data_IF_537587694174
#
_entry.id   IF_537587694174
#
_cell.length_a   1.000
_cell.length_b   1.000
_cell.length_c   1.000
_cell.angle_alpha   90.00
_cell.angle_beta   90.00
_cell.angle_gamma   90.00
#
_symmetry.space_group_name_H-M   'P 1'
#
loop_
_entity.id
_entity.type
_entity.pdbx_description
1 polymer ?
#
# COMPACT_ATOMS: atom_id res chain seq x y z
N UNK A 1 -29.10 14.50 61.44
CA UNK A 1 -28.94 13.21 61.08
C UNK A 1 -30.06 13.02 59.43
N UNK A 2 -28.84 13.81 58.48
CA UNK A 2 -29.57 13.60 57.29
C UNK A 2 -27.95 12.54 56.26
N UNK A 3 -28.89 11.70 55.73
CA UNK A 3 -27.61 10.92 55.20
C UNK A 3 -27.73 11.30 53.94
N UNK A 4 -27.25 12.08 52.91
CA UNK A 4 -26.20 12.38 51.66
C UNK A 4 -25.71 11.30 51.19
N UNK A 5 -26.67 10.04 50.03
CA UNK A 5 -25.86 9.29 49.28
C UNK A 5 -25.68 9.54 48.08
N UNK A 6 -24.35 10.06 47.82
CA UNK A 6 -23.51 10.58 46.65
C UNK A 6 -23.83 9.58 45.49
N UNK A 7 -24.59 9.47 44.34
CA UNK A 7 -23.93 8.99 43.68
C UNK A 7 -23.62 9.31 42.17
N UNK A 8 -22.15 8.73 41.85
CA UNK A 8 -21.58 9.00 41.14
C UNK A 8 -21.60 8.58 40.03
N UNK A 9 -21.56 9.77 38.83
CA UNK A 9 -22.30 9.48 37.47
C UNK A 9 -21.33 8.19 36.61
N UNK A 10 -22.19 7.06 36.64
CA UNK A 10 -21.90 6.49 35.41
C UNK A 10 -21.29 6.71 34.16
N UNK A 11 -19.65 6.60 33.88
CA UNK A 11 -19.12 6.86 32.44
C UNK A 11 -19.86 5.83 31.22
N UNK A 12 -20.39 6.27 30.16
CA UNK A 12 -20.92 5.12 29.01
C UNK A 12 -19.77 4.17 28.85
N UNK A 13 -19.91 3.09 28.61
CA UNK A 13 -18.86 2.24 28.37
C UNK A 13 -18.73 2.48 26.75
N UNK A 14 -17.33 3.20 26.13
CA UNK A 14 -16.77 3.34 24.57
C UNK A 14 -16.95 1.63 24.14
N UNK A 15 -16.43 0.75 24.39
CA UNK A 15 -16.23 -0.39 24.41
C UNK A 15 -17.48 -1.09 23.06
N UNK A 16 -18.44 -0.67 22.62
CA UNK A 16 -19.05 -1.39 22.24
C UNK A 16 -19.82 -1.22 20.16
N UNK A 17 -18.92 -0.43 20.03
CA UNK A 17 -18.55 0.75 18.90
C UNK A 17 -17.72 0.29 17.49
N UNK A 18 -16.50 0.44 19.00
CA UNK A 18 -15.40 0.09 18.61
C UNK A 18 -14.67 -1.69 17.75
N UNK A 19 -15.60 -1.98 18.29
CA UNK A 19 -15.99 -4.05 18.17
C UNK A 19 -16.47 -3.87 16.63
N UNK A 20 -17.42 -3.04 16.65
CA UNK A 20 -18.54 -3.34 15.32
C UNK A 20 -17.58 -2.73 14.03
N UNK A 21 -16.94 -1.35 14.28
CA UNK A 21 -16.11 -1.37 13.33
C UNK A 21 -14.66 -2.00 12.81
N UNK A 22 -14.00 -2.93 14.19
CA UNK A 22 -13.12 -3.71 13.53
C UNK A 22 -13.83 -5.35 13.15
N UNK A 23 -14.82 -5.51 12.98
CA UNK A 23 -15.45 -6.49 12.71
C UNK A 23 -16.30 -6.57 11.41
N UNK A 24 -16.53 -5.04 10.83
CA UNK A 24 -16.65 -4.51 9.46
C UNK A 24 -15.00 -4.53 8.41
N UNK A 25 -14.56 -4.16 9.77
CA UNK A 25 -13.37 -4.05 8.42
C UNK A 25 -12.77 -5.48 8.33
N UNK A 26 -12.90 -6.42 9.16
CA UNK A 26 -12.72 -8.01 8.81
C UNK A 26 -13.27 -8.79 7.97
N UNK A 27 -14.68 -8.22 7.89
CA UNK A 27 -15.67 -8.64 6.64
C UNK A 27 -14.97 -8.62 5.33
N UNK A 28 -14.82 -7.04 4.94
CA UNK A 28 -14.28 -6.31 4.09
C UNK A 28 -13.28 -7.20 3.57
N UNK A 29 -12.36 -7.16 4.25
CA UNK A 29 -11.04 -7.81 3.67
C UNK A 29 -11.35 -9.20 2.92
N UNK A 30 -12.30 -10.09 4.14
CA UNK A 30 -12.15 -11.26 3.76
C UNK A 30 -13.16 -11.35 2.57
N UNK A 31 -13.85 -10.69 1.68
CA UNK A 31 -14.87 -10.35 0.71
C UNK A 31 -14.37 -9.85 -0.41
N UNK A 32 -13.41 -9.02 -0.23
CA UNK A 32 -12.65 -8.17 -1.30
C UNK A 32 -11.11 -9.35 -1.53
N UNK A 33 -11.04 -10.24 -0.81
CA UNK A 33 -9.56 -10.66 -0.97
C UNK A 33 -10.17 -12.20 -1.81
N UNK A 34 -11.76 -12.73 -1.08
CA UNK A 34 -12.36 -13.98 -2.26
C UNK A 34 -12.38 -13.22 -3.54
N UNK A 35 -13.27 -12.16 -3.54
CA UNK A 35 -13.68 -11.45 -4.82
C UNK A 35 -12.24 -11.38 -5.73
N UNK A 36 -10.93 -10.80 -5.15
CA UNK A 36 -9.98 -10.85 -5.92
C UNK A 36 -8.92 -11.98 -6.46
N UNK A 37 -9.71 -13.08 -5.56
CA UNK A 37 -9.02 -14.87 -6.02
C UNK A 37 -9.86 -14.88 -7.03
N UNK A 38 -11.51 -14.77 -6.96
CA UNK A 38 -11.90 -15.46 -7.92
C UNK A 38 -12.45 -14.73 -9.39
N UNK A 39 -11.47 -13.92 -9.55
CA UNK A 39 -11.34 -13.03 -10.69
C UNK A 39 -11.16 -13.49 -11.82
N UNK A 40 -12.41 -13.78 -12.87
CA UNK A 40 -12.62 -14.40 -13.92
C UNK A 40 -11.47 -13.29 -15.27
N UNK A 41 -11.66 -12.28 -14.86
CA UNK A 41 -11.45 -11.12 -16.01
C UNK A 41 -9.75 -10.30 -15.52
N UNK A 42 -9.05 -10.77 -14.41
CA UNK A 42 -8.21 -10.78 -13.73
C UNK A 42 -6.84 -10.14 -15.25
N UNK A 43 -6.56 -11.16 -15.76
CA UNK A 43 -5.53 -10.74 -16.97
C UNK A 43 -6.14 -9.18 -17.69
N UNK A 44 -7.07 -8.86 -18.16
CA UNK A 44 -7.66 -7.69 -18.53
C UNK A 44 -7.68 -6.02 -17.10
N UNK A 45 -8.11 -6.63 -16.15
CA UNK A 45 -7.83 -5.73 -15.13
C UNK A 45 -6.61 -5.60 -15.24
N UNK A 46 -5.25 -6.67 -15.12
CA UNK A 46 -4.01 -6.27 -15.01
C UNK A 46 -3.64 -5.12 -15.47
N UNK A 47 -3.60 -5.70 -17.03
CA UNK A 47 -3.45 -4.90 -18.18
C UNK A 47 -4.24 -3.44 -18.02
N UNK A 48 -5.34 -3.16 -18.07
CA UNK A 48 -5.67 -2.06 -17.28
C UNK A 48 -4.98 -0.88 -16.53
N UNK A 49 -5.00 -1.52 -15.54
CA UNK A 49 -3.98 -1.13 -14.44
C UNK A 49 -2.59 -0.54 -14.69
N UNK A 50 -1.56 -1.77 -15.43
CA UNK A 50 -0.67 -1.45 -15.85
C UNK A 50 -0.29 -0.19 -16.71
N UNK A 51 -1.48 -0.19 -17.77
CA UNK A 51 -1.54 1.25 -18.52
C UNK A 51 -1.60 2.10 -17.66
N UNK A 52 -2.45 2.51 -16.66
CA UNK A 52 -3.04 3.50 -15.73
C UNK A 52 -1.67 4.39 -14.93
N UNK A 53 -1.17 2.87 -14.40
CA UNK A 53 -0.05 3.44 -13.90
C UNK A 53 1.41 3.74 -14.83
N UNK A 54 1.40 3.44 -15.98
CA UNK A 54 2.51 3.77 -16.90
C UNK A 54 2.58 5.38 -17.17
N UNK A 55 1.21 5.32 -17.63
CA UNK A 55 0.68 6.79 -17.38
C UNK A 55 0.84 7.79 -16.68
N UNK A 56 0.46 7.48 -15.51
CA UNK A 56 1.27 7.97 -14.15
C UNK A 56 2.09 8.60 -14.12
N UNK A 57 3.26 7.57 -13.92
CA UNK A 57 4.51 7.27 -14.34
C UNK A 57 5.51 8.60 -14.89
N UNK A 58 4.94 8.61 -16.25
CA UNK A 58 5.80 9.42 -17.32
C UNK A 58 6.17 10.33 -16.79
N UNK A 59 5.56 11.36 -16.29
CA UNK A 59 5.61 12.53 -15.34
C UNK A 59 6.50 13.00 -14.29
N UNK A 60 6.72 11.86 -13.60
CA UNK A 60 7.26 11.72 -12.28
C UNK A 60 8.71 11.65 -12.35
N UNK A 61 9.20 12.81 -11.59
CA UNK A 61 10.61 12.84 -11.30
C UNK A 61 11.50 11.84 -10.32
N UNK A 62 10.84 10.84 -10.07
CA UNK A 62 11.35 10.19 -9.11
C UNK A 62 12.01 8.98 -9.53
N UNK A 63 13.42 8.85 -9.07
CA UNK A 63 14.31 7.69 -9.16
C UNK A 63 14.76 6.46 -8.33
N UNK A 64 13.93 6.92 -7.62
CA UNK A 64 13.50 5.40 -6.55
C UNK A 64 12.54 5.06 -5.91
N UNK A 65 11.54 4.35 -6.50
CA UNK A 65 10.07 3.62 -6.30
C UNK A 65 10.29 2.42 -5.56
N UNK A 66 9.50 2.71 -4.60
CA UNK A 66 9.37 1.30 -3.65
C UNK A 66 8.42 0.74 -4.18
N UNK A 67 8.14 -0.08 -4.12
CA UNK A 67 6.77 -1.17 -4.40
C UNK A 67 6.56 -2.71 -3.54
N UNK A 68 5.53 -3.63 -3.93
CA UNK A 68 5.60 -4.70 -3.10
C UNK A 68 5.52 -5.87 -4.28
N UNK A 69 5.87 -7.24 -3.70
CA UNK A 69 5.62 -8.36 -4.02
C UNK A 69 4.11 -8.54 -4.32
N UNK A 70 3.33 -9.25 -5.31
CA UNK A 70 1.96 -8.94 -5.14
C UNK A 70 1.77 -10.61 -4.49
N UNK A 71 0.75 -10.75 -3.68
CA UNK A 71 0.42 -12.03 -2.85
C UNK A 71 -1.45 -11.81 -2.55
N UNK A 72 -2.06 -12.83 -2.63
CA UNK A 72 -3.36 -13.34 -2.94
C UNK A 72 -4.16 -12.43 -3.82
N UNK A 73 -3.53 -12.43 -5.10
CA UNK A 73 -4.31 -11.82 -6.14
C UNK A 73 -4.24 -10.76 -6.09
N UNK A 74 -3.12 -9.58 -5.52
CA UNK A 74 -2.73 -8.34 -5.71
C UNK A 74 -2.53 -8.13 -7.27
N UNK A 75 -2.67 -7.01 -7.48
CA UNK A 75 -2.20 -6.03 -8.83
C UNK A 75 -0.82 -6.44 -8.93
N UNK A 76 0.10 -7.04 -9.96
CA UNK A 76 1.48 -7.27 -9.48
C UNK A 76 1.85 -5.96 -10.37
N UNK A 77 2.53 -4.67 -9.67
CA UNK A 77 3.10 -3.28 -9.97
C UNK A 77 4.64 -3.86 -11.21
N UNK A 78 5.44 -4.99 -10.92
CA UNK A 78 6.90 -4.89 -11.20
C UNK A 78 6.88 -4.98 -12.26
N UNK A 79 5.79 -5.38 -13.83
CA UNK A 79 6.40 -5.35 -14.79
C UNK A 79 6.49 -3.71 -15.13
N UNK A 80 5.59 -2.91 -14.82
CA UNK A 80 5.09 -1.56 -15.15
C UNK A 80 6.26 -0.79 -14.48
N UNK A 81 6.85 -1.26 -13.38
CA UNK A 81 8.10 -0.59 -12.72
C UNK A 81 9.48 -0.66 -13.45
N UNK A 82 9.22 -2.03 -13.69
CA UNK A 82 10.48 -2.80 -14.56
C UNK A 82 10.79 -2.12 -15.76
N UNK A 83 9.84 -2.08 -16.93
CA UNK A 83 10.12 -1.17 -17.82
C UNK A 83 9.94 0.32 -17.87
N UNK A 84 9.92 1.14 -16.82
CA UNK A 84 10.20 2.29 -15.98
C UNK A 84 11.73 2.51 -15.84
N UNK A 85 11.72 1.48 -15.38
CA UNK A 85 13.24 1.09 -15.03
C UNK A 85 14.34 1.10 -16.29
N UNK A 86 13.98 0.57 -16.86
CA UNK A 86 14.97 0.43 -18.61
C UNK A 86 14.51 1.30 -19.38
N UNK A 87 13.17 2.31 -19.28
CA UNK A 87 13.62 3.22 -20.61
C UNK A 87 14.76 3.82 -19.64
N UNK A 88 14.90 4.26 -18.47
CA UNK A 88 15.82 5.20 -16.91
C UNK A 88 16.95 5.02 -17.98
N UNK A 89 17.31 3.39 -17.73
CA UNK A 89 18.98 3.36 -18.54
C UNK A 89 19.02 4.11 -19.97
N UNK A 90 18.37 3.95 -21.17
CA UNK A 90 18.39 4.37 -22.37
C UNK A 90 18.81 6.14 -22.03
N UNK A 91 17.66 7.07 -21.00
CA UNK A 91 17.99 7.99 -20.88
C UNK A 91 19.62 8.28 -20.36
N UNK A 92 19.63 7.42 -19.45
CA UNK A 92 20.99 7.54 -18.72
C UNK A 92 22.54 7.55 -19.54
N UNK A 93 22.50 6.89 -20.49
CA UNK A 93 23.15 6.85 -21.44
C UNK A 93 23.94 8.08 -21.76
N UNK A 94 22.59 9.02 -21.89
CA UNK A 94 22.66 10.18 -22.69
C UNK A 94 23.10 11.20 -21.97
N UNK A 95 22.79 11.16 -20.82
CA UNK A 95 22.52 12.28 -19.69
C UNK A 95 23.37 12.20 -18.68
N UNK A 96 23.99 10.85 -18.25
CA UNK A 96 24.93 10.94 -16.93
C UNK A 96 24.35 11.34 -15.90
N UNK A 97 22.64 10.91 -15.84
CA UNK A 97 21.51 11.08 -14.87
C UNK A 97 21.20 9.97 -13.78
N UNK A 98 20.84 9.71 -12.55
CA UNK A 98 20.40 8.94 -11.47
C UNK A 98 19.98 7.92 -12.17
N UNK A 99 20.31 6.82 -12.02
CA UNK A 99 19.84 5.37 -12.23
C UNK A 99 18.57 4.83 -11.59
N UNK A 100 17.36 4.83 -12.02
CA UNK A 100 16.31 4.56 -11.83
C UNK A 100 16.21 3.18 -10.97
N UNK A 101 15.75 3.09 -9.74
CA UNK A 101 15.75 1.47 -8.57
C UNK A 101 14.82 1.57 -8.45
N UNK A 102 13.77 0.33 -7.92
CA UNK A 102 12.88 -0.29 -7.71
C UNK A 102 13.65 -1.08 -6.15
N UNK A 103 12.60 -0.68 -5.21
CA UNK A 103 12.96 -1.42 -3.87
C UNK A 103 11.46 -2.20 -3.48
N UNK A 104 11.63 -3.12 -2.58
CA UNK A 104 10.73 -4.48 -1.76
C UNK A 104 10.88 -4.22 -0.65
N UNK A 105 9.61 -4.49 0.09
CA UNK A 105 9.77 -4.08 1.28
C UNK A 105 10.33 -5.28 2.20
N UNK A 106 11.26 -5.54 3.31
CA UNK A 106 11.43 -6.34 4.01
C UNK A 106 10.86 -5.98 4.88
N UNK A 107 10.29 -6.53 6.50
CA UNK A 107 9.72 -6.53 7.36
C UNK A 107 10.72 -6.54 8.37
N UNK A 108 10.76 -5.37 9.35
CA UNK A 108 11.50 -5.35 10.30
C UNK A 108 10.52 -5.84 11.39
N UNK A 109 10.73 -6.63 12.28
CA UNK A 109 10.21 -7.34 13.33
C UNK A 109 9.85 -6.88 14.48
N UNK A 110 10.87 -6.14 15.15
CA UNK A 110 10.68 -5.55 15.81
C UNK A 110 10.08 -3.91 16.22
N UNK A 111 10.06 -3.45 14.90
CA UNK A 111 8.87 -2.20 15.51
C UNK A 111 7.83 -2.33 14.28
N UNK A 112 7.97 -3.26 13.40
CA UNK A 112 6.48 -4.28 12.36
C UNK A 112 6.67 -3.11 11.40
N UNK A 113 7.57 -2.35 11.09
CA UNK A 113 8.28 -0.88 9.76
C UNK A 113 8.93 -1.71 8.68
N UNK A 114 8.82 -0.98 7.58
CA UNK A 114 9.00 -1.82 6.35
C UNK A 114 10.59 -0.85 5.72
N UNK A 115 11.63 -1.88 5.63
CA UNK A 115 12.86 -1.17 5.09
C UNK A 115 12.90 -1.54 3.21
N UNK A 116 13.16 -1.04 2.54
CA UNK A 116 13.17 -1.27 1.05
C UNK A 116 14.58 -1.55 0.60
N UNK A 117 14.58 -3.03 0.05
CA UNK A 117 15.94 -3.18 -1.01
C UNK A 117 15.40 -3.21 -2.19
N UNK A 118 16.76 -2.95 -2.87
CA UNK A 118 17.26 -3.04 -4.16
C UNK A 118 16.54 -4.20 -5.03
N UNK A 119 15.66 -4.24 -5.86
CA UNK A 119 15.35 -5.47 -6.27
C UNK A 119 14.94 -5.09 -7.94
N UNK A 120 15.59 -6.41 -8.72
CA UNK A 120 15.91 -6.20 -10.26
C UNK A 120 15.31 -7.55 -11.37
N UNK A 121 14.85 -7.90 -11.79
CA UNK A 121 14.48 -9.59 -12.84
C UNK A 121 15.93 -9.76 -12.42
N UNK A 122 15.71 -11.28 -11.42
CA UNK A 122 16.76 -12.10 -11.60
C UNK A 122 17.77 -11.55 -10.07
N UNK A 123 17.66 -10.37 -9.32
CA UNK A 123 18.05 -10.80 -7.53
C UNK A 123 18.18 -11.88 -7.10
N UNK A 124 19.18 -12.26 -6.21
CA UNK A 124 19.18 -13.39 -4.96
C UNK A 124 17.69 -13.05 -4.75
N UNK A 125 16.37 -13.58 -4.21
CA UNK A 125 15.41 -13.77 -2.91
C UNK A 125 15.56 -14.84 -2.05
N UNK A 126 14.89 -14.43 -1.44
CA UNK A 126 14.18 -15.66 -0.35
C UNK A 126 13.11 -15.40 0.30
N UNK A 127 12.36 -16.30 0.85
CA UNK A 127 11.13 -16.18 1.72
C UNK A 127 11.52 -15.11 2.79
N UNK A 128 10.52 -14.52 3.07
CA UNK A 128 10.44 -13.62 4.69
C UNK A 128 9.82 -14.44 5.72
N UNK A 129 9.35 -14.28 6.97
CA UNK A 129 8.13 -15.20 7.78
C UNK A 129 7.07 -15.39 7.77
N UNK A 130 6.83 -14.90 6.32
CA UNK A 130 4.99 -15.04 5.88
C UNK A 130 5.08 -15.61 4.85
N UNK A 131 6.38 -16.50 4.09
CA UNK A 131 6.38 -16.87 2.93
C UNK A 131 6.03 -15.97 1.63
N UNK A 132 6.51 -14.96 2.03
CA UNK A 132 7.05 -13.88 1.22
C UNK A 132 8.01 -13.38 0.55
N UNK A 133 7.99 -13.48 -0.79
CA UNK A 133 9.42 -13.30 -1.26
C UNK A 133 9.93 -12.12 -1.40
N UNK A 134 11.46 -11.74 -0.57
CA UNK A 134 12.00 -10.52 -0.47
C UNK A 134 13.17 -10.42 -0.98
N UNK A 135 14.00 -9.47 -1.33
CA UNK A 135 15.49 -9.49 -1.90
C UNK A 135 16.40 -9.96 -0.80
N UNK A 136 17.61 -10.81 -1.37
CA UNK A 136 18.16 -10.92 -0.22
C UNK A 136 19.96 -10.27 -0.35
N UNK A 137 20.24 -10.38 0.28
CA UNK A 137 21.76 -9.52 0.27
C UNK A 137 21.83 -8.41 -0.70
N UNK A 138 20.86 -7.38 -1.02
CA UNK A 138 20.59 -6.31 -2.07
C UNK A 138 20.99 -4.81 -0.65
N UNK A 139 21.08 -3.74 -1.67
CA UNK A 139 21.55 -2.61 -1.10
C UNK A 139 20.08 -1.74 -0.54
N UNK A 140 20.02 -1.64 0.51
CA UNK A 140 18.70 -0.82 1.17
C UNK A 140 18.91 0.59 0.27
N UNK A 141 17.50 1.22 -0.25
CA UNK A 141 17.53 1.98 -0.87
C UNK A 141 16.41 3.20 -0.39
N UNK A 142 16.42 3.97 -0.51
CA UNK A 142 15.29 5.08 -0.24
C UNK A 142 14.13 5.74 -1.05
N UNK A 143 13.21 4.92 -1.08
CA UNK A 143 11.94 5.36 -1.80
C UNK A 143 11.48 7.00 -2.04
N UNK A 144 11.54 7.66 -2.83
CA UNK A 144 10.67 8.82 -3.03
C UNK A 144 9.19 8.61 -3.34
N UNK A 145 8.88 7.91 -3.51
CA UNK A 145 7.52 7.31 -4.18
C UNK A 145 7.38 6.04 -3.40
N UNK A 146 6.53 5.70 -3.13
CA UNK A 146 5.98 4.18 -2.45
C UNK A 146 5.27 4.03 -3.45
N UNK A 147 4.14 2.53 -3.99
CA UNK A 147 3.41 1.93 -4.36
C UNK A 147 2.66 1.01 -3.19
N UNK A 148 1.62 1.60 -2.78
CA UNK A 148 0.91 0.65 -1.44
C UNK A 148 -0.21 -0.26 -1.94
N UNK A 149 -0.05 -1.51 -1.98
CA UNK A 149 -1.55 -2.72 -1.65
C UNK A 149 -2.72 -2.30 -1.30
N UNK A 150 -3.97 -2.17 -2.07
CA UNK A 150 -5.05 -2.16 -0.88
C UNK A 150 -5.86 -3.75 -1.23
N UNK A 151 -5.95 -3.82 -0.34
CA UNK A 151 -6.85 -4.93 -0.14
C UNK A 151 -8.44 -4.11 -0.74
N UNK A 152 -8.38 -2.78 0.09
CA UNK A 152 -9.88 -1.88 0.00
C UNK A 152 -9.41 -0.69 0.01
N UNK A 153 -9.95 0.11 -0.94
CA UNK A 153 -10.13 2.17 -0.06
C UNK A 153 -11.20 2.92 -0.17
N UNK A 154 -11.01 3.70 -0.04
CA UNK A 154 -12.23 5.02 0.51
C UNK A 154 -11.90 6.51 0.37
N UNK A 155 -12.56 7.41 1.01
CA UNK A 155 -12.80 8.82 0.75
C UNK A 155 -11.51 9.22 1.55
N UNK A 156 -10.51 10.17 1.16
CA UNK A 156 -9.52 11.05 2.35
C UNK A 156 -8.26 10.15 1.35
N UNK A 157 -7.76 9.30 0.34
CA UNK A 157 -6.68 8.78 0.64
C UNK A 157 -6.73 7.26 1.45
N UNK A 158 -7.69 7.44 2.37
CA UNK A 158 -7.22 6.08 3.16
C UNK A 158 -7.63 4.38 2.85
N UNK A 159 -6.87 3.52 3.29
CA UNK A 159 -6.71 2.27 2.19
C UNK A 159 -7.44 1.40 3.63
N UNK A 160 -8.06 0.06 2.69
CA UNK A 160 -8.11 -0.84 3.95
C UNK A 160 -6.64 -1.90 3.26
N UNK A 161 -5.82 -2.23 4.07
CA UNK A 161 -4.78 -3.43 3.90
C UNK A 161 -4.87 -4.36 4.84
N UNK A 162 -3.92 -5.33 5.10
CA UNK A 162 -4.60 -6.46 5.38
C UNK A 162 -4.55 -6.74 7.20
N UNK A 163 -4.64 -5.56 7.89
CA UNK A 163 -4.44 -5.63 9.55
C UNK A 163 -3.05 -5.52 9.91
N UNK A 164 -1.93 -5.73 9.47
CA UNK A 164 -0.91 -6.06 10.52
C UNK A 164 -0.49 -4.40 10.47
N UNK A 165 -0.57 -2.80 10.12
CA UNK A 165 -0.24 -1.37 10.47
C UNK A 165 1.31 -1.17 9.77
N UNK A 166 1.86 -2.45 8.73
CA UNK A 166 3.21 -2.21 8.31
C UNK A 166 3.32 -1.10 7.68
N UNK A 167 2.66 -0.49 6.74
CA UNK A 167 2.66 0.48 5.68
C UNK A 167 2.70 1.62 6.78
N UNK A 168 1.72 1.59 7.90
CA UNK A 168 1.05 2.95 8.88
C UNK A 168 1.99 3.55 9.39
N UNK A 169 2.73 2.53 9.93
CA UNK A 169 4.27 2.84 10.97
C UNK A 169 5.33 3.09 10.23
N UNK A 170 5.49 2.54 8.95
CA UNK A 170 6.40 3.24 7.84
C UNK A 170 6.09 4.69 7.01
N UNK A 171 4.90 4.38 7.10
CA UNK A 171 5.10 6.18 6.16
C UNK A 171 4.72 7.30 7.35
N UNK A 172 4.36 7.00 8.41
CA UNK A 172 4.62 7.66 9.90
C UNK A 172 6.12 8.52 10.17
N UNK A 173 6.82 7.42 9.82
CA UNK A 173 8.40 7.57 10.02
C UNK A 173 9.09 7.81 9.51
N UNK A 174 8.64 7.51 8.12
CA UNK A 174 10.07 8.14 7.03
C UNK A 174 9.82 9.55 7.20
N UNK A 175 11.39 9.71 6.77
CA UNK A 175 11.23 11.56 6.45
C UNK A 175 12.95 11.50 5.51
N UNK A 176 12.44 12.33 4.57
CA UNK A 176 11.46 13.08 3.96
C UNK A 176 10.33 12.02 3.24
N UNK A 177 9.05 12.88 4.04
CA UNK A 177 7.73 11.71 3.69
C UNK A 177 7.38 11.32 2.01
N UNK A 178 7.70 10.18 1.70
CA UNK A 178 7.53 9.82 -0.20
C UNK A 178 6.34 9.93 -0.34
N UNK A 179 6.73 10.26 -1.49
CA UNK A 179 4.86 10.06 -2.31
C UNK A 179 4.10 9.30 -2.19
N UNK A 180 2.96 8.58 -2.09
CA UNK A 180 2.14 7.60 -1.59
C UNK A 180 0.82 7.23 -2.32
N UNK A 181 1.47 6.14 -3.42
CA UNK A 181 0.10 5.50 -4.40
C UNK A 181 -0.20 4.63 -3.63
N UNK A 182 -1.66 4.50 -3.86
CA UNK A 182 -1.98 3.07 -3.50
C UNK A 182 -2.70 2.50 -4.64
N UNK A 183 -2.19 0.99 -4.86
CA UNK A 183 -3.09 0.05 -5.94
C UNK A 183 -3.91 -0.91 -5.21
N UNK A 184 -5.54 -0.59 -6.49
CA UNK A 184 -5.98 -1.54 -6.09
C UNK A 184 -7.16 -1.77 -7.17
N UNK A 185 -8.13 -2.65 -7.42
CA UNK A 185 -8.84 -3.14 -7.99
C UNK A 185 -10.35 -1.70 -7.88
N UNK A 186 -10.55 -1.23 -8.41
CA UNK A 186 -12.05 -0.48 -8.51
C UNK A 186 -13.13 -0.92 -7.70
N UNK A 187 -13.56 -2.17 -7.88
CA UNK A 187 -14.56 -3.12 -6.74
C UNK A 187 -13.90 -2.96 -6.01
N UNK A 188 -12.61 -2.67 -5.24
CA UNK A 188 -12.05 -2.29 -3.89
C UNK A 188 -12.33 -0.74 -3.26
N UNK A 189 -13.54 0.02 -3.98
CA UNK A 189 -14.29 1.17 -3.87
C UNK A 189 -14.67 0.74 -2.19
N UNK A 190 -14.98 1.40 -0.88
CA UNK A 190 -15.53 1.65 -0.02
C UNK A 190 -15.66 2.71 0.74
N UNK A 191 -17.01 3.35 0.17
CA UNK A 191 -17.73 4.91 0.48
C UNK A 191 -17.94 4.73 1.92
N UNK A 192 -17.89 4.23 2.97
CA UNK A 192 -18.23 4.00 4.12
C UNK A 192 -16.64 3.67 5.22
N UNK A 193 -15.75 4.13 4.06
CA UNK A 193 -14.68 2.99 5.05
C UNK A 193 -13.67 4.16 6.29
N UNK A 194 -14.05 3.95 7.90
CA UNK A 194 -13.56 4.96 8.42
C UNK A 194 -12.40 4.52 8.83
N UNK A 195 -11.35 5.56 8.87
CA UNK A 195 -9.98 5.75 9.68
C UNK A 195 -10.18 5.39 10.61
N UNK A 196 -9.02 4.55 11.09
CA UNK A 196 -8.40 4.98 12.62
C UNK A 196 -7.67 5.95 13.36
N UNK A 197 -7.24 6.18 14.48
CA UNK A 197 -6.22 7.65 14.34
C UNK A 197 -4.97 7.47 13.90
N UNK A 198 -4.13 6.17 13.61
CA UNK A 198 -2.90 5.90 13.06
C UNK A 198 -2.99 5.39 11.78
N UNK A 199 -3.97 5.69 10.78
CA UNK A 199 -4.26 5.35 9.40
C UNK A 199 -3.50 6.71 9.10
N UNK A 200 -2.65 6.12 7.77
CA UNK A 200 -1.70 7.33 6.83
C UNK A 200 -2.60 7.25 5.92
N UNK A 201 -3.10 8.20 5.57
CA UNK A 201 -3.82 8.52 3.96
C UNK A 201 -2.68 8.62 3.03
N UNK A 202 -3.22 8.21 1.57
CA UNK A 202 -2.24 8.03 0.47
C UNK A 202 -2.40 8.99 0.23
N UNK A 203 -1.76 9.80 -0.71
CA UNK A 203 -1.58 10.94 -1.91
C UNK A 203 -1.97 10.56 -2.95
N UNK A 204 -2.21 9.10 -3.77
CA UNK A 204 -3.25 9.20 -4.79
C UNK A 204 -3.96 7.75 -4.84
N UNK A 205 -4.49 7.35 -5.50
CA UNK A 205 -5.28 5.85 -5.60
C UNK A 205 -5.03 5.42 -7.11
N UNK A 206 -4.96 4.63 -7.29
CA UNK A 206 -4.89 4.19 -8.84
C UNK A 206 -5.65 2.85 -8.87
N UNK A 207 -6.41 2.96 -10.03
CA UNK A 207 -7.26 1.32 -9.93
C UNK A 207 -7.28 1.03 -11.50
N UNK A 208 -7.86 -0.10 -11.92
CA UNK A 208 -8.10 -0.31 -13.58
C UNK A 208 -9.10 0.24 -14.20
N UNK A 209 -9.78 1.21 -13.37
CA UNK A 209 -10.53 2.18 -14.28
C UNK A 209 -9.84 3.93 -14.19
N UNK A 210 -8.63 4.04 -13.12
CA UNK A 210 -8.07 5.04 -13.83
C UNK A 210 -7.85 5.65 -11.97
N UNK A 211 -7.47 7.20 -11.98
CA UNK A 211 -7.23 7.62 -11.04
C UNK A 211 -8.36 7.61 -10.08
N UNK A 212 -8.32 7.21 -8.97
CA UNK A 212 -10.16 7.13 -8.27
C UNK A 212 -9.04 8.37 -6.68
N UNK A 213 -8.56 8.93 -6.06
CA UNK A 213 -8.19 9.74 -5.69
C UNK A 213 -6.73 10.20 -5.69
N UNK A 214 -6.46 11.99 -5.77
CA UNK A 214 -7.48 12.72 -4.86
C UNK A 214 -8.69 12.62 -6.59
N UNK A 215 -10.09 13.12 -5.81
CA UNK A 215 -11.10 12.82 -6.77
C UNK A 215 -11.11 14.04 -7.61
N UNK A 216 -11.41 14.21 -8.81
CA UNK A 216 -11.06 15.21 -9.88
C UNK A 216 -12.43 16.54 -9.90
#
# INVERSE_FOLDING_TARGET
>A
MDNNDGQSPHKPHASSADGSAAALKAEWRKSLIEKRQGLADRAWRNDLLQRVMRVWLIHRPDTVIGAYWPIKGEFDPLPALFRWQEAGLEEDAQSQQRHRRIGLPVVNKVDKTLTFYTWYPGCPMEEDAYGIPKPKDTEIVEPTLIFVPCVGYGPGGFRLGYGGGFYDRTLASLKPKPFTVGLGYDFGWLPYLQPEIHDVPLDAILSDTGVMWPER
#
